data_IF_120426889866
#
_entry.id   IF_120426889866
#
_cell.length_a   1.000
_cell.length_b   1.000
_cell.length_c   1.000
_cell.angle_alpha   90.00
_cell.angle_beta   90.00
_cell.angle_gamma   90.00
#
_symmetry.space_group_name_H-M   'P 1'
#
loop_
_entity.id
_entity.type
_entity.pdbx_description
1 polymer ?
#
# COMPACT_ATOMS: atom_id res chain seq x y z
N UNK A 1 16.74 -3.13 -14.01
CA UNK A 1 14.72 -2.07 -14.10
C UNK A 1 14.38 -2.39 -15.08
N UNK A 2 13.71 -3.24 -15.63
CA UNK A 2 12.72 -3.14 -17.28
C UNK A 2 11.73 -3.63 -17.48
N UNK A 3 10.99 -3.65 -18.09
CA UNK A 3 9.99 -3.82 -18.60
C UNK A 3 9.54 -5.13 -18.90
N UNK A 4 8.40 -6.28 -18.45
CA UNK A 4 8.45 -7.61 -18.96
C UNK A 4 6.53 -7.11 -18.77
N UNK A 5 6.04 -7.86 -20.16
CA UNK A 5 4.92 -8.35 -20.29
C UNK A 5 4.96 -10.10 -19.52
N UNK A 6 4.07 -10.22 -18.38
CA UNK A 6 3.90 -11.47 -18.01
C UNK A 6 2.15 -11.56 -17.27
N UNK A 7 2.11 -13.00 -17.03
CA UNK A 7 1.19 -13.08 -16.11
C UNK A 7 1.51 -12.84 -15.30
N UNK A 8 1.09 -11.52 -14.02
CA UNK A 8 2.02 -10.69 -12.80
C UNK A 8 1.10 -11.62 -11.91
N UNK A 9 1.83 -11.84 -10.55
CA UNK A 9 0.85 -12.29 -9.43
C UNK A 9 1.08 -11.44 -8.28
N UNK A 10 0.51 -11.12 -7.82
CA UNK A 10 0.60 -10.24 -6.56
C UNK A 10 -0.34 -10.83 -5.47
N UNK A 11 0.94 -11.18 -4.11
CA UNK A 11 -0.06 -11.50 -3.29
C UNK A 11 -0.21 -10.30 -2.16
N UNK A 12 -1.92 -10.18 -1.69
CA UNK A 12 -2.05 -9.18 -0.50
C UNK A 12 -2.31 -9.96 0.40
N UNK A 13 -1.38 -9.43 1.69
CA UNK A 13 -1.83 -9.95 2.90
C UNK A 13 -3.00 -9.06 3.42
N UNK A 14 -4.04 -9.63 4.50
CA UNK A 14 -4.85 -9.65 4.75
C UNK A 14 -5.05 -8.66 6.56
N UNK A 15 -5.35 -7.98 7.13
CA UNK A 15 -5.25 -8.17 8.09
C UNK A 15 -6.46 -9.02 9.30
N UNK A 16 -5.94 -9.28 10.13
CA UNK A 16 -7.00 -9.81 10.99
C UNK A 16 -8.52 -9.51 11.06
N UNK A 17 -9.18 -10.02 11.10
CA UNK A 17 -10.97 -10.12 11.16
C UNK A 17 -11.16 -9.84 9.80
N UNK A 18 -11.09 -10.57 8.78
CA UNK A 18 -11.72 -10.27 7.22
C UNK A 18 -12.91 -10.43 7.62
N UNK A 19 -14.16 -10.05 7.03
CA UNK A 19 -15.23 -10.13 7.16
C UNK A 19 -15.63 -10.71 6.02
N UNK A 20 -15.47 -10.04 4.39
CA UNK A 20 -15.36 -10.78 3.58
C UNK A 20 -14.46 -10.41 2.92
N UNK A 21 -14.01 -11.58 1.68
CA UNK A 21 -13.08 -12.01 0.86
C UNK A 21 -13.94 -11.87 -0.45
N UNK A 22 -13.10 -11.84 -1.83
CA UNK A 22 -13.71 -12.31 -3.06
C UNK A 22 -12.87 -13.78 -3.35
N UNK A 23 -13.94 -14.38 -4.09
CA UNK A 23 -14.19 -15.93 -3.90
C UNK A 23 -13.02 -16.33 -5.02
N UNK A 24 -12.31 -17.61 -4.72
CA UNK A 24 -11.44 -18.27 -5.45
C UNK A 24 -11.98 -18.04 -7.09
N UNK A 25 -11.20 -18.01 -8.47
CA UNK A 25 -12.15 -17.68 -9.55
C UNK A 25 -12.70 -16.54 -10.24
N UNK A 26 -13.06 -15.41 -9.22
CA UNK A 26 -13.77 -14.27 -9.22
C UNK A 26 -13.12 -13.40 -10.04
N UNK A 27 -13.38 -12.60 -11.37
CA UNK A 27 -12.58 -11.64 -11.74
C UNK A 27 -13.06 -10.23 -11.45
N UNK A 28 -11.40 -9.57 -11.43
CA UNK A 28 -11.52 -8.60 -10.33
C UNK A 28 -10.82 -7.02 -11.41
N UNK A 29 -10.92 -5.92 -11.03
CA UNK A 29 -10.65 -5.06 -11.82
C UNK A 29 -9.73 -4.32 -9.90
N UNK A 30 -8.26 -3.65 -10.60
CA UNK A 30 -7.15 -2.90 -10.04
C UNK A 30 -8.28 -2.12 -9.65
N UNK A 31 -8.24 -1.75 -8.40
CA UNK A 31 -8.94 -0.46 -7.10
C UNK A 31 -9.99 -0.55 -6.68
N UNK A 32 -11.05 -2.31 -7.28
CA UNK A 32 -12.08 -2.82 -6.64
C UNK A 32 -11.73 -3.67 -5.04
N UNK A 33 -12.52 -3.49 -4.15
CA UNK A 33 -12.47 -4.12 -2.94
C UNK A 33 -12.46 -5.26 -3.14
N UNK A 34 -11.46 -6.22 -2.80
CA UNK A 34 -11.33 -7.89 -2.87
C UNK A 34 -11.91 -8.31 -1.24
N UNK A 35 -11.25 -7.44 -0.21
CA UNK A 35 -11.39 -7.84 0.74
C UNK A 35 -11.78 -7.08 2.10
N UNK A 36 -13.09 -6.94 2.85
CA UNK A 36 -12.94 -5.75 3.84
C UNK A 36 -13.02 -6.65 5.39
N UNK A 37 -12.98 -5.56 6.12
CA UNK A 37 -12.53 -6.31 7.74
C UNK A 37 -12.45 -5.59 8.96
N UNK A 38 -12.85 -5.81 10.43
CA UNK A 38 -12.66 -5.24 11.41
C UNK A 38 -11.93 -5.19 12.51
N UNK A 39 -10.78 -4.57 12.81
CA UNK A 39 -9.71 -4.76 13.53
C UNK A 39 -10.27 -4.83 15.00
N UNK A 40 -10.49 -5.52 15.88
CA UNK A 40 -11.02 -5.58 17.09
C UNK A 40 -9.93 -5.39 18.15
N UNK A 41 -10.12 -4.62 19.20
CA UNK A 41 -9.27 -4.35 20.42
C UNK A 41 -9.50 -5.67 21.82
N UNK A 42 -9.01 -4.93 22.48
CA UNK A 42 -9.25 -6.47 23.77
C UNK A 42 -10.45 -6.15 24.15
N UNK A 43 -10.83 -7.45 24.92
CA UNK A 43 -11.83 -7.85 24.92
C UNK A 43 -12.38 -7.28 26.48
N UNK A 44 -13.60 -6.33 26.43
CA UNK A 44 -14.03 -6.19 27.91
C UNK A 44 -14.74 -7.17 28.94
N UNK A 45 -15.17 -7.10 29.78
CA UNK A 45 -15.82 -7.60 30.41
C UNK A 45 -17.34 -6.57 30.92
N UNK A 46 -18.44 -7.77 30.20
CA UNK A 46 -19.69 -6.71 31.00
C UNK A 46 -20.70 -8.10 31.74
N UNK A 47 -20.96 -7.58 32.56
CA UNK A 47 -21.65 -8.30 33.70
C UNK A 47 -22.93 -8.74 33.47
N UNK A 48 -23.07 -9.82 32.56
CA UNK A 48 -24.58 -9.82 31.87
C UNK A 48 -25.39 -10.28 32.32
N UNK A 49 -25.65 -11.09 32.89
CA UNK A 49 -26.51 -12.09 34.14
C UNK A 49 -26.99 -11.34 34.90
N UNK A 50 -26.02 -10.44 35.93
CA UNK A 50 -25.82 -10.06 37.09
C UNK A 50 -26.83 -8.64 36.70
N UNK A 51 -26.30 -8.09 35.08
CA UNK A 51 -26.84 -6.93 35.13
C UNK A 51 -27.93 -6.73 34.81
N UNK A 52 -28.64 -8.23 34.14
CA UNK A 52 -29.86 -8.42 33.73
C UNK A 52 -30.79 -9.16 35.19
N UNK A 53 -29.98 -9.62 36.04
CA UNK A 53 -30.47 -10.19 37.36
C UNK A 53 -31.26 -11.85 36.85
N UNK A 54 -30.77 -12.35 36.14
CA UNK A 54 -31.26 -14.03 35.45
C UNK A 54 -30.04 -14.89 36.26
N UNK A 55 -30.09 -15.92 36.11
CA UNK A 55 -29.32 -16.99 36.24
C UNK A 55 -28.04 -17.29 34.99
N UNK A 56 -26.65 -17.56 35.63
CA UNK A 56 -26.07 -17.27 33.63
C UNK A 56 -26.83 -18.79 33.32
N UNK A 57 -27.38 -19.96 32.99
CA UNK A 57 -27.69 -20.46 32.75
C UNK A 57 -29.01 -20.20 31.10
N UNK A 58 -29.63 -19.11 32.39
CA UNK A 58 -30.91 -18.30 31.50
C UNK A 58 -30.97 -17.06 30.76
N UNK A 59 -29.38 -16.72 30.65
CA UNK A 59 -28.60 -15.65 29.96
C UNK A 59 -29.02 -15.77 28.57
N UNK A 60 -28.81 -17.13 27.63
CA UNK A 60 -28.92 -17.33 26.29
C UNK A 60 -30.15 -17.27 25.44
N UNK A 61 -31.08 -17.35 26.72
CA UNK A 61 -32.75 -17.08 26.15
C UNK A 61 -33.09 -15.62 26.36
N UNK A 62 -32.75 -14.98 27.17
CA UNK A 62 -32.53 -13.66 27.39
C UNK A 62 -31.81 -12.02 26.17
N UNK A 63 -30.66 -13.36 25.69
CA UNK A 63 -29.92 -12.35 24.41
C UNK A 63 -30.90 -12.45 23.17
N UNK A 64 -30.48 -11.09 22.87
CA UNK A 64 -31.22 -10.83 20.98
C UNK A 64 -30.61 -11.14 20.31
N UNK A 65 -28.98 -11.06 20.15
CA UNK A 65 -28.01 -11.46 19.20
C UNK A 65 -26.70 -12.70 19.96
N UNK A 66 -26.80 -13.56 19.00
CA UNK A 66 -25.69 -14.18 19.58
C UNK A 66 -24.08 -13.95 19.79
N UNK A 67 -23.08 -14.67 20.02
CA UNK A 67 -22.00 -14.22 20.38
C UNK A 67 -21.44 -14.55 18.64
N UNK A 68 -20.59 -13.00 18.42
CA UNK A 68 -20.40 -13.38 16.66
C UNK A 68 -21.15 -11.97 16.32
N UNK A 69 -21.95 -11.48 16.87
CA UNK A 69 -22.76 -10.34 16.21
C UNK A 69 -21.86 -8.49 16.24
N UNK A 70 -21.62 -8.42 15.24
CA UNK A 70 -20.99 -6.88 16.05
C UNK A 70 -22.21 -6.46 15.80
N UNK A 71 -22.35 -5.01 16.89
CA UNK A 71 -23.43 -4.24 17.33
C UNK A 71 -22.73 -2.33 17.69
N UNK A 72 -23.58 -1.73 17.77
CA UNK A 72 -23.44 -0.49 17.32
C UNK A 72 -23.52 0.14 18.90
N UNK A 73 -23.02 1.38 19.16
CA UNK A 73 -22.97 1.82 21.21
C UNK A 73 -24.83 1.76 21.36
N UNK A 74 -24.95 1.65 22.39
CA UNK A 74 -26.50 1.83 22.88
C UNK A 74 -27.56 0.44 22.34
N UNK A 75 -26.84 -0.58 21.41
CA UNK A 75 -27.91 -1.29 20.87
C UNK A 75 -27.99 -2.70 22.05
N UNK A 76 -29.42 -2.95 22.57
CA UNK A 76 -29.40 -4.28 22.91
C UNK A 76 -28.98 -5.41 23.31
N UNK A 77 -28.24 -5.89 23.74
CA UNK A 77 -27.12 -7.00 23.64
C UNK A 77 -28.51 -8.61 24.03
N UNK A 78 -29.08 -7.75 25.27
CA UNK A 78 -30.23 -8.68 25.78
C UNK A 78 -31.57 -7.74 26.66
N UNK A 79 -32.24 -8.47 26.99
CA UNK A 79 -33.61 -7.90 27.73
C UNK A 79 -34.37 -8.97 28.27
N UNK A 80 -34.70 -8.42 29.69
CA UNK A 80 -35.55 -9.68 30.57
C UNK A 80 -36.49 -8.61 30.98
N UNK A 81 -37.85 -9.27 31.62
CA UNK A 81 -38.66 -8.60 32.32
C UNK A 81 -39.88 -7.63 31.48
N UNK A 82 -41.15 -7.24 31.89
CA UNK A 82 -42.20 -7.17 31.15
C UNK A 82 -42.73 -5.50 31.74
N UNK A 83 -43.01 -5.85 33.12
CA UNK A 83 -43.08 -4.44 33.97
C UNK A 83 -42.13 -3.57 34.51
N UNK A 84 -40.77 -4.25 34.67
CA UNK A 84 -39.72 -3.78 35.11
C UNK A 84 -38.66 -4.15 34.19
N UNK A 85 -38.18 -3.76 32.86
CA UNK A 85 -37.66 -4.47 31.85
C UNK A 85 -35.92 -4.15 32.35
N UNK A 86 -34.94 -5.01 32.90
CA UNK A 86 -33.51 -4.56 32.27
C UNK A 86 -33.45 -5.30 30.78
N UNK A 87 -32.23 -4.33 30.67
CA UNK A 87 -31.42 -4.35 29.71
C UNK A 87 -29.99 -4.14 29.78
N UNK A 88 -29.49 -5.01 29.07
CA UNK A 88 -27.85 -4.96 28.44
C UNK A 88 -27.69 -3.97 27.32
N UNK A 89 -26.90 -3.25 27.25
CA UNK A 89 -26.78 -2.49 25.74
C UNK A 89 -25.18 -2.28 25.57
N UNK A 90 -24.71 -2.58 24.78
CA UNK A 90 -23.47 -2.13 24.00
C UNK A 90 -22.79 -0.74 24.37
N UNK A 91 -21.43 -0.82 25.18
CA UNK A 91 -21.12 0.23 25.59
C UNK A 91 -20.40 1.11 24.68
N UNK A 92 -20.25 0.55 23.78
CA UNK A 92 -19.34 1.53 22.39
C UNK A 92 -19.71 0.07 20.73
N UNK A 93 -19.29 0.62 19.91
CA UNK A 93 -19.10 -0.05 18.66
C UNK A 93 -18.12 -0.93 18.96
N UNK A 94 -18.74 -3.03 18.71
CA UNK A 94 -18.19 -3.84 18.62
C UNK A 94 -18.63 -4.97 18.67
N UNK A 95 -17.92 -6.30 18.96
CA UNK A 95 -18.64 -7.54 18.57
C UNK A 95 -18.87 -8.58 19.94
N UNK A 96 -19.56 -9.42 20.52
CA UNK A 96 -19.85 -10.38 21.41
C UNK A 96 -18.88 -11.35 20.69
N UNK A 97 -17.56 -11.71 21.48
CA UNK A 97 -16.82 -12.40 21.14
C UNK A 97 -17.27 -13.93 21.84
N UNK A 98 -17.53 -13.73 23.33
CA UNK A 98 -17.84 -14.69 24.30
C UNK A 98 -19.13 -14.74 24.86
N UNK A 99 -19.54 -15.86 25.66
CA UNK A 99 -20.16 -15.57 26.71
C UNK A 99 -20.13 -16.47 27.80
N UNK A 100 -19.14 -16.26 28.76
CA UNK A 100 -18.39 -17.06 29.67
C UNK A 100 -19.65 -17.89 30.41
N UNK A 101 -19.05 -18.82 31.02
CA UNK A 101 -19.74 -19.96 31.62
C UNK A 101 -20.65 -19.41 33.08
N UNK A 102 -19.87 -18.57 33.43
CA UNK A 102 -20.91 -17.53 34.49
C UNK A 102 -21.54 -16.56 34.39
N UNK A 103 -22.14 -16.32 32.86
CA UNK A 103 -23.09 -15.51 32.50
C UNK A 103 -22.59 -13.97 32.58
N UNK A 104 -21.03 -14.07 31.93
CA UNK A 104 -20.41 -12.77 31.82
C UNK A 104 -19.91 -12.97 30.25
N UNK A 105 -20.36 -11.79 29.74
CA UNK A 105 -19.80 -11.24 27.91
C UNK A 105 -18.67 -10.81 28.02
N UNK A 106 -18.39 -11.27 26.68
CA UNK A 106 -16.34 -10.70 26.37
C UNK A 106 -16.96 -9.94 25.13
N UNK A 107 -17.14 -8.08 25.26
CA UNK A 107 -16.90 -7.55 24.44
C UNK A 107 -16.30 -6.29 23.71
N UNK A 108 -15.70 -7.13 22.83
CA UNK A 108 -14.50 -6.23 21.72
C UNK A 108 -15.18 -4.90 21.36
N UNK A 109 -14.02 -3.96 21.28
CA UNK A 109 -14.25 -2.77 20.45
C UNK A 109 -13.65 -2.69 19.02
N UNK A 110 -14.57 -1.99 18.23
CA UNK A 110 -14.13 -1.63 16.90
C UNK A 110 -13.26 -0.74 17.29
N UNK A 111 -11.67 -1.20 16.78
CA UNK A 111 -10.16 -0.51 16.74
C UNK A 111 -10.38 0.53 15.60
N UNK A 112 -10.67 -0.69 14.28
CA UNK A 112 -10.50 -0.09 12.69
C UNK A 112 -11.46 -0.68 12.02
N UNK A 113 -11.61 0.21 10.86
CA UNK A 113 -12.40 -1.21 9.72
C UNK A 113 -11.73 -0.70 8.26
N UNK A 114 -11.32 -1.65 7.80
CA UNK A 114 -10.13 -1.93 6.52
C UNK A 114 -10.63 -2.45 5.30
N UNK A 115 -10.58 -2.01 3.78
CA UNK A 115 -10.81 -2.27 2.55
C UNK A 115 -9.01 -2.63 1.91
N UNK A 116 -9.14 -4.02 1.22
CA UNK A 116 -8.30 -3.96 1.08
C UNK A 116 -8.90 -4.22 -1.08
N UNK A 117 -7.95 -3.67 -1.64
CA UNK A 117 -8.30 -3.34 -3.35
C UNK A 117 -7.26 -3.87 -3.91
N UNK A 118 -7.56 -4.68 -4.96
CA UNK A 118 -6.94 -5.60 -6.18
C UNK A 118 -5.97 -4.52 -6.39
N UNK A 119 -4.84 -5.59 -6.57
CA UNK A 119 -3.44 -4.47 -6.82
C UNK A 119 -3.44 -4.55 -8.97
N UNK A 120 -4.20 -5.73 -9.55
CA UNK A 120 -4.21 -6.14 -10.86
C UNK A 120 -5.58 -5.96 -11.12
N UNK A 121 -5.67 -5.61 -12.64
CA UNK A 121 -6.61 -6.62 -13.26
C UNK A 121 -6.36 -8.07 -13.56
N UNK A 122 -7.68 -8.57 -13.05
CA UNK A 122 -7.32 -10.40 -13.00
C UNK A 122 -8.04 -11.06 -12.62
N UNK A 123 -7.98 -12.52 -12.12
CA UNK A 123 -8.53 -13.51 -11.53
C UNK A 123 -8.13 -13.68 -9.97
N UNK A 124 -8.59 -13.98 -9.10
CA UNK A 124 -8.53 -14.38 -7.63
C UNK A 124 -8.30 -15.83 -7.95
N UNK A 125 -6.67 -16.10 -7.55
CA UNK A 125 -6.06 -17.75 -7.49
C UNK A 125 -6.07 -17.85 -6.05
N UNK A 126 -6.13 -17.07 -5.24
CA UNK A 126 -6.20 -18.11 -3.77
C UNK A 126 -6.60 -17.11 -2.67
N UNK A 127 -7.69 -17.38 -2.09
CA UNK A 127 -8.09 -16.29 -0.65
C UNK A 127 -8.51 -17.16 0.64
N UNK A 128 -7.68 -16.36 1.39
CA UNK A 128 -7.25 -17.02 2.63
C UNK A 128 -8.13 -16.37 3.79
N UNK A 129 -7.93 -16.55 5.07
CA UNK A 129 -8.06 -15.42 6.02
C UNK A 129 -7.04 -14.31 6.33
N UNK A 130 -5.98 -14.45 6.06
CA UNK A 130 -4.67 -13.50 5.89
C UNK A 130 -4.22 -13.01 4.75
N UNK A 131 -4.52 -13.44 3.40
CA UNK A 131 -3.92 -13.21 2.58
C UNK A 131 -4.93 -13.56 1.07
N UNK A 132 -4.98 -12.60 0.20
CA UNK A 132 -5.69 -12.77 -1.27
C UNK A 132 -4.60 -12.72 -2.66
N UNK A 133 -4.48 -13.59 -3.01
CA UNK A 133 -3.84 -13.74 -4.67
C UNK A 133 -4.47 -13.67 -5.82
N UNK A 134 -4.06 -12.61 -6.26
CA UNK A 134 -4.53 -11.72 -7.64
C UNK A 134 -3.29 -12.05 -8.48
N UNK A 135 -3.75 -12.90 -9.89
CA UNK A 135 -2.88 -13.23 -11.33
C UNK A 135 -3.83 -12.20 -12.73
N UNK A 136 -2.63 -11.86 -13.53
CA UNK A 136 -3.56 -11.11 -14.29
C UNK A 136 -2.56 -10.53 -15.14
N UNK A 137 -2.51 -10.57 -16.68
CA UNK A 137 -1.83 -10.15 -17.55
C UNK A 137 -1.39 -8.68 -17.72
N UNK A 138 -0.03 -8.07 -17.27
CA UNK A 138 0.52 -7.02 -17.42
C UNK A 138 1.69 -6.69 -17.78
N UNK A 139 1.72 -5.32 -18.40
CA UNK A 139 3.14 -5.26 -18.59
C UNK A 139 3.58 -4.23 -17.21
N UNK A 140 4.51 -4.88 -16.42
CA UNK A 140 5.45 -4.18 -15.37
C UNK A 140 6.63 -3.66 -15.42
N UNK A 141 6.73 -2.86 -14.59
CA UNK A 141 8.08 -1.72 -13.96
C UNK A 141 8.24 -1.91 -13.17
N UNK A 142 9.62 -2.26 -12.29
CA UNK A 142 9.95 -2.16 -10.67
C UNK A 142 11.01 -0.72 -10.82
N UNK A 143 9.70 -0.07 -9.82
CA UNK A 143 10.48 1.01 -9.00
C UNK A 143 11.41 0.50 -7.73
N UNK A 144 12.30 2.13 -7.56
CA UNK A 144 12.97 1.58 -6.35
C UNK A 144 12.30 1.39 -4.68
N UNK A 145 11.52 2.23 -4.90
CA UNK A 145 10.47 3.01 -3.34
C UNK A 145 9.25 3.29 -4.18
N UNK A 146 8.29 2.94 -3.76
CA UNK A 146 6.69 3.57 -3.52
C UNK A 146 6.31 4.25 -2.49
N UNK A 147 5.84 5.80 -2.19
CA UNK A 147 4.98 6.50 -1.37
C UNK A 147 3.81 6.37 -1.38
N UNK A 148 2.89 6.89 0.06
CA UNK A 148 1.54 6.98 -0.46
C UNK A 148 0.62 5.54 -0.85
N UNK A 149 -0.45 5.49 -0.66
CA UNK A 149 -1.52 4.39 -1.31
C UNK A 149 -1.31 3.92 -2.50
N UNK A 150 -1.92 2.64 -2.93
CA UNK A 150 -2.29 2.27 -4.24
C UNK A 150 -2.66 3.03 -4.90
N UNK A 151 -2.66 3.46 -5.75
CA UNK A 151 -3.53 4.21 -6.84
C UNK A 151 -3.58 3.13 -8.28
N UNK A 152 -4.48 3.53 -8.44
CA UNK A 152 -5.23 3.41 -10.23
C UNK A 152 -5.75 4.52 -10.83
N UNK A 153 -5.42 4.70 -12.06
CA UNK A 153 -5.64 5.65 -13.32
C UNK A 153 -5.14 5.30 -14.76
N UNK A 154 -5.39 6.29 -15.27
CA UNK A 154 -5.32 6.48 -16.86
C UNK A 154 -3.62 6.87 -17.05
N UNK A 155 -2.70 6.03 -17.85
CA UNK A 155 -1.02 6.57 -17.55
C UNK A 155 -1.48 7.69 -18.72
N UNK A 156 -0.56 9.31 -17.85
CA UNK A 156 -0.30 10.15 -18.95
C UNK A 156 0.56 10.62 -18.49
N UNK A 157 1.24 11.24 -19.93
CA UNK A 157 2.69 11.35 -19.85
C UNK A 157 2.94 13.33 -19.70
N UNK A 158 3.26 13.97 -18.71
CA UNK A 158 3.45 15.14 -17.70
C UNK A 158 4.30 15.96 -18.13
N UNK A 159 5.69 15.31 -19.25
CA UNK A 159 6.87 15.95 -19.11
C UNK A 159 6.99 15.38 -20.58
N UNK A 160 7.97 16.46 -21.64
CA UNK A 160 8.23 16.38 -22.86
C UNK A 160 9.33 15.04 -23.11
N UNK A 161 9.93 14.90 -22.05
CA UNK A 161 11.71 14.39 -21.92
C UNK A 161 11.65 14.06 -20.87
N UNK A 162 12.66 12.08 -20.99
CA UNK A 162 13.21 11.71 -19.94
C UNK A 162 14.36 12.16 -18.70
N UNK A 163 14.34 13.49 -19.23
CA UNK A 163 15.29 14.14 -18.50
C UNK A 163 14.32 15.37 -17.73
N UNK A 164 13.43 15.72 -18.25
CA UNK A 164 12.91 16.60 -17.55
C UNK A 164 12.50 16.80 -15.70
N UNK A 165 11.58 18.02 -15.39
CA UNK A 165 11.48 18.02 -14.62
C UNK A 165 9.99 17.91 -14.13
N UNK A 166 8.94 17.26 -13.78
CA UNK A 166 7.56 17.76 -13.48
C UNK A 166 7.22 18.63 -13.01
N UNK A 167 6.60 20.17 -13.56
CA UNK A 167 7.05 21.20 -13.24
C UNK A 167 5.34 21.48 -12.74
N UNK A 168 4.91 22.31 -11.35
CA UNK A 168 3.59 22.39 -10.98
C UNK A 168 3.02 23.24 -12.07
N UNK A 169 3.40 23.68 -12.64
CA UNK A 169 2.68 24.66 -13.80
C UNK A 169 1.97 23.69 -14.95
N UNK A 170 2.45 22.63 -15.19
CA UNK A 170 1.87 21.43 -15.77
C UNK A 170 1.22 20.64 -15.44
N UNK A 171 0.93 21.01 -14.15
CA UNK A 171 -0.10 19.66 -13.15
C UNK A 171 -1.86 20.88 -13.35
N UNK A 172 -3.27 20.57 -13.44
CA UNK A 172 -4.68 20.96 -13.53
C UNK A 172 -5.36 19.56 -13.00
N UNK A 173 -6.45 20.69 -12.91
CA UNK A 173 -7.77 19.47 -12.70
C UNK A 173 -8.11 18.66 -13.41
N UNK A 174 -7.36 19.04 -14.99
CA UNK A 174 -8.46 17.78 -16.08
C UNK A 174 -7.17 16.41 -15.48
N UNK A 175 -6.11 16.51 -14.46
CA UNK A 175 -5.25 15.72 -14.69
C UNK A 175 -5.60 14.81 -13.41
N UNK A 176 -7.36 14.90 -12.58
CA UNK A 176 -7.45 14.25 -11.64
C UNK A 176 -7.80 12.85 -12.35
N UNK A 177 -7.65 11.69 -11.33
CA UNK A 177 -7.74 10.28 -11.40
C UNK A 177 -6.92 9.58 -12.59
N UNK A 178 -5.88 10.39 -13.09
CA UNK A 178 -4.62 9.92 -13.91
C UNK A 178 -3.22 9.38 -12.89
N UNK A 179 -2.73 9.07 -14.02
CA UNK A 179 -1.23 8.56 -13.34
C UNK A 179 -0.07 9.26 -14.21
N UNK A 180 -0.11 10.17 -13.53
CA UNK A 180 1.38 10.97 -14.44
C UNK A 180 2.96 10.51 -14.29
N UNK A 181 3.26 10.55 -16.00
CA UNK A 181 4.85 10.13 -16.04
C UNK A 181 5.46 11.60 -15.65
N UNK A 182 6.44 11.59 -14.80
CA UNK A 182 7.20 12.74 -14.50
C UNK A 182 8.63 12.73 -14.58
N UNK A 183 9.21 12.41 -15.50
CA UNK A 183 10.40 11.91 -16.09
C UNK A 183 11.48 11.69 -15.26
N UNK A 184 12.44 13.16 -15.39
CA UNK A 184 13.55 12.61 -14.26
C UNK A 184 13.67 13.10 -12.90
N UNK A 185 12.88 13.98 -12.92
CA UNK A 185 12.56 14.29 -10.99
C UNK A 185 11.38 15.16 -11.12
N UNK A 186 10.72 14.93 -9.29
CA UNK A 186 9.55 15.73 -9.75
C UNK A 186 9.59 16.33 -8.36
N UNK A 187 9.70 18.07 -8.35
CA UNK A 187 9.93 18.57 -7.18
C UNK A 187 8.57 18.10 -6.17
N UNK A 188 8.70 18.72 -4.73
CA UNK A 188 7.62 18.50 -3.88
C UNK A 188 6.59 19.37 -4.16
N UNK A 189 6.87 20.51 -4.68
CA UNK A 189 5.46 21.23 -4.80
C UNK A 189 4.39 20.96 -6.07
N UNK A 190 4.91 20.06 -6.73
CA UNK A 190 4.10 19.30 -7.91
C UNK A 190 3.83 17.92 -7.34
N UNK A 191 4.10 17.18 -6.74
CA UNK A 191 3.52 15.85 -5.66
C UNK A 191 2.68 16.58 -4.65
N UNK A 192 2.96 17.74 -4.23
CA UNK A 192 1.65 18.82 -3.41
C UNK A 192 0.42 18.99 -4.30
N UNK A 193 0.72 19.54 -5.33
CA UNK A 193 -0.23 20.29 -6.63
C UNK A 193 -1.39 18.98 -7.23
N UNK A 194 -0.32 17.87 -7.90
CA UNK A 194 -0.82 16.85 -8.03
C UNK A 194 -2.14 16.46 -7.33
N UNK A 195 -1.79 16.06 -6.07
CA UNK A 195 -2.36 15.74 -4.83
C UNK A 195 -3.71 16.59 -5.10
N UNK A 196 -3.68 17.92 -4.59
CA UNK A 196 -4.36 18.80 -4.13
C UNK A 196 -5.81 18.63 -5.80
N UNK A 197 -5.75 18.65 -6.69
CA UNK A 197 -5.69 18.41 -8.10
C UNK A 197 -6.36 16.97 -8.26
N UNK A 198 -6.09 15.84 -7.46
CA UNK A 198 -6.58 14.49 -7.31
C UNK A 198 -6.40 13.84 -8.32
N UNK A 199 -5.02 14.17 -8.81
CA UNK A 199 -4.13 12.68 -9.44
C UNK A 199 -4.23 11.84 -8.84
N UNK A 200 -4.21 10.18 -9.24
CA UNK A 200 -4.27 9.24 -8.75
C UNK A 200 -2.74 8.72 -8.33
N UNK A 201 -1.91 9.03 -9.15
CA UNK A 201 -0.42 9.12 -8.93
C UNK A 201 0.65 9.68 -9.77
N UNK A 202 1.78 9.75 -8.91
CA UNK A 202 3.22 10.21 -10.09
C UNK A 202 3.91 9.34 -10.20
N UNK A 203 4.37 8.91 -11.09
CA UNK A 203 5.77 8.06 -11.68
C UNK A 203 7.04 8.88 -12.25
N UNK A 204 8.11 8.81 -11.60
CA UNK A 204 8.85 9.69 -11.32
C UNK A 204 10.51 9.43 -11.51
N UNK A 205 11.40 9.67 -12.04
CA UNK A 205 12.92 8.85 -11.50
C UNK A 205 13.43 9.23 -10.44
N UNK A 206 13.53 10.48 -9.99
CA UNK A 206 13.68 10.63 -8.76
C UNK A 206 12.99 11.69 -7.69
N UNK A 207 12.61 12.05 -6.26
CA UNK A 207 12.50 12.83 -5.24
C UNK A 207 13.48 13.42 -4.58
N UNK A 208 13.39 14.60 -4.29
CA UNK A 208 14.32 14.95 -3.37
C UNK A 208 13.69 14.56 -1.83
N UNK A 209 14.82 13.64 -0.60
CA UNK A 209 14.43 13.41 0.12
C UNK A 209 13.66 14.50 1.14
N UNK A 210 14.13 15.51 1.10
CA UNK A 210 13.59 16.68 1.69
C UNK A 210 12.14 17.32 1.54
N UNK A 211 11.82 17.23 0.25
CA UNK A 211 10.52 17.36 -0.64
C UNK A 211 9.74 15.64 -0.06
N UNK A 212 10.02 14.53 -0.01
CA UNK A 212 9.42 13.95 0.38
C UNK A 212 8.65 13.91 1.89
N UNK A 213 10.01 14.19 2.84
CA UNK A 213 9.61 14.50 4.24
C UNK A 213 8.58 15.40 4.85
N UNK A 214 8.59 16.30 3.60
CA UNK A 214 8.11 17.90 3.53
C UNK A 214 5.97 17.11 3.01
N UNK A 215 6.18 16.18 2.61
CA UNK A 215 4.75 15.71 1.60
C UNK A 215 4.30 14.27 3.43
N UNK A 216 5.18 13.61 3.16
CA UNK A 216 4.56 12.44 4.28
C UNK A 216 5.45 12.22 5.91
N UNK A 217 6.16 13.40 5.89
CA UNK A 217 6.43 13.46 7.72
C UNK A 217 8.12 12.82 8.08
N UNK A 218 8.26 12.88 8.73
CA UNK A 218 9.76 12.56 9.08
C UNK A 218 10.31 11.19 9.23
N UNK A 219 9.52 10.24 9.18
CA UNK A 219 9.56 9.07 9.06
C UNK A 219 10.00 8.63 7.61
N UNK A 220 9.87 9.14 6.66
CA UNK A 220 10.15 9.11 5.49
C UNK A 220 11.60 8.52 5.04
N UNK A 221 11.43 7.04 4.63
CA UNK A 221 12.70 6.67 4.42
C UNK A 221 13.36 6.01 3.18
N UNK A 222 14.06 5.44 2.84
CA UNK A 222 14.65 4.84 1.81
C UNK A 222 13.50 3.48 1.37
N UNK A 223 13.13 3.09 2.15
CA UNK A 223 12.54 1.75 2.11
C UNK A 223 10.36 2.28 2.18
N UNK A 224 10.68 3.42 2.15
CA UNK A 224 8.88 3.98 1.62
C UNK A 224 8.83 4.37 3.49
N UNK A 225 7.27 4.61 3.08
CA UNK A 225 6.23 5.53 4.59
C UNK A 225 5.51 4.31 4.50
N UNK A 226 4.91 4.09 5.98
CA UNK A 226 3.22 4.13 6.21
C UNK A 226 2.23 4.47 5.09
N UNK A 227 1.58 3.88 4.39
CA UNK A 227 0.55 4.34 3.46
C UNK A 227 -0.19 5.31 5.09
N UNK A 228 -0.38 6.47 4.67
CA UNK A 228 -1.72 7.17 4.63
C UNK A 228 -2.50 7.75 3.50
N UNK A 229 -3.85 7.35 4.10
CA UNK A 229 -5.14 7.59 3.14
C UNK A 229 -5.13 8.71 2.71
N UNK A 230 -4.53 10.18 2.81
CA UNK A 230 -4.99 11.12 2.05
C UNK A 230 -3.59 12.05 1.88
N UNK A 231 -2.55 10.63 1.75
CA UNK A 231 -0.99 11.34 0.77
C UNK A 231 -0.79 10.87 -0.73
N UNK A 232 0.03 12.16 -0.85
CA UNK A 232 -0.06 11.59 -2.51
C UNK A 232 0.60 10.20 -2.90
N UNK A 233 0.09 9.29 -4.09
CA UNK A 233 0.99 8.65 -4.22
C UNK A 233 2.10 9.10 -5.35
N UNK A 234 3.05 8.05 -5.32
CA UNK A 234 4.65 8.46 -5.73
C UNK A 234 5.06 6.95 -5.93
N UNK A 235 5.42 6.71 -7.09
CA UNK A 235 6.72 6.17 -7.63
C UNK A 235 8.08 6.19 -8.05
N UNK A 236 8.97 5.77 -7.07
CA UNK A 236 10.27 6.64 -7.48
C UNK A 236 10.91 5.06 -7.97
N UNK A 237 11.48 5.21 -9.28
CA UNK A 237 12.13 4.61 -10.62
C UNK A 237 13.46 4.26 -9.80
N UNK A 238 14.30 5.46 -9.62
CA UNK A 238 15.90 5.38 -9.89
C UNK A 238 16.21 5.74 -7.97
N UNK A 239 15.03 6.69 -7.29
CA UNK A 239 15.53 6.66 -5.64
C UNK A 239 15.26 7.94 -5.73
N UNK A 240 16.33 8.65 -5.02
CA UNK A 240 16.84 10.08 -4.51
C UNK A 240 17.10 10.36 -5.75
N UNK A 241 17.24 11.72 -5.73
CA UNK A 241 18.20 13.01 -6.46
C UNK A 241 18.12 13.68 -7.77
N UNK A 242 18.84 13.40 -8.66
CA UNK A 242 18.23 14.29 -10.18
C UNK A 242 19.09 12.95 -11.06
N UNK A 243 18.09 12.22 -11.70
CA UNK A 243 18.98 11.12 -12.53
C UNK A 243 17.96 11.43 -13.95
N UNK A 244 18.43 11.41 -15.02
CA UNK A 244 17.24 11.33 -16.07
C UNK A 244 16.98 9.54 -16.75
N UNK A 245 15.72 9.96 -16.69
CA UNK A 245 15.09 8.07 -17.04
C UNK A 245 16.11 7.80 -17.85
N UNK A 246 16.70 6.23 -17.93
CA UNK A 246 16.89 5.36 -19.05
C UNK A 246 16.07 5.63 -20.31
N UNK A 247 16.52 5.85 -21.32
CA UNK A 247 15.66 5.58 -22.56
C UNK A 247 14.81 4.16 -22.78
N UNK A 248 15.55 3.03 -22.10
CA UNK A 248 15.31 1.61 -22.50
C UNK A 248 13.65 1.63 -20.94
N UNK A 249 13.28 2.57 -20.53
CA UNK A 249 12.41 3.00 -19.39
C UNK A 249 11.67 3.59 -19.49
N UNK A 250 12.10 5.20 -20.07
CA UNK A 250 10.99 6.03 -20.51
C UNK A 250 10.59 5.68 -21.86
N UNK A 251 11.08 5.66 -23.28
CA UNK A 251 10.58 4.89 -24.50
C UNK A 251 9.08 4.19 -24.27
N UNK A 252 9.70 3.29 -23.52
CA UNK A 252 8.13 2.41 -23.41
C UNK A 252 6.81 2.83 -22.75
N UNK A 253 6.83 4.08 -22.11
CA UNK A 253 5.93 4.86 -21.74
C UNK A 253 4.84 5.28 -23.04
N UNK A 254 5.45 5.73 -23.85
CA UNK A 254 4.85 6.59 -24.78
C UNK A 254 3.97 5.76 -25.79
N UNK A 255 4.06 4.56 -25.89
CA UNK A 255 2.65 3.33 -26.10
C UNK A 255 1.79 3.07 -25.20
N UNK A 256 2.32 3.02 -23.91
CA UNK A 256 1.31 2.71 -23.18
C UNK A 256 0.43 3.89 -22.65
N UNK A 257 0.53 5.29 -22.98
CA UNK A 257 -0.40 6.03 -22.72
C UNK A 257 -1.29 6.66 -22.96
N UNK A 258 -2.55 6.31 -22.19
CA UNK A 258 -3.79 6.31 -22.11
C UNK A 258 -4.17 5.32 -21.93
N UNK A 259 -2.89 4.05 -21.65
CA UNK A 259 -4.01 2.30 -21.12
C UNK A 259 -3.72 2.89 -19.42
N UNK A 260 -5.28 2.39 -18.69
CA UNK A 260 -5.44 2.04 -17.94
C UNK A 260 -3.99 1.41 -16.75
N UNK A 261 -3.69 2.20 -16.13
CA UNK A 261 -2.45 1.49 -14.88
C UNK A 261 -2.72 1.44 -13.56
N UNK A 262 -1.70 0.54 -12.97
CA UNK A 262 -2.26 0.44 -11.27
C UNK A 262 -0.46 0.72 -10.65
N UNK A 263 -0.21 2.05 -9.66
CA UNK A 263 0.70 1.77 -8.84
C UNK A 263 0.33 0.81 -7.79
N UNK A 264 0.92 -0.12 -7.28
CA UNK A 264 0.83 -0.92 -6.14
C UNK A 264 2.16 -0.64 -4.77
N UNK A 265 1.95 0.24 -3.75
CA UNK A 265 3.00 0.71 -2.88
C UNK A 265 3.71 -0.69 -2.65
N UNK A 266 3.24 -1.37 -1.91
CA UNK A 266 3.65 -2.44 -1.19
C UNK A 266 4.87 -3.02 -2.06
N UNK A 267 5.09 -3.11 -3.58
CA UNK A 267 6.01 -3.99 -3.88
C UNK A 267 6.73 -2.68 -4.51
N UNK A 268 6.19 -1.58 -5.18
CA UNK A 268 6.67 -0.71 -5.64
C UNK A 268 6.94 -1.05 -7.10
N UNK A 269 5.75 -1.33 -7.56
CA UNK A 269 5.18 -1.77 -9.45
C UNK A 269 4.38 -0.97 -9.53
N UNK A 270 4.55 -0.55 -10.94
CA UNK A 270 3.71 -0.25 -11.91
C UNK A 270 3.02 -1.22 -12.72
N UNK A 271 1.85 -1.64 -12.91
CA UNK A 271 1.42 -2.41 -13.71
C UNK A 271 0.62 -1.54 -14.66
N UNK A 272 0.45 -1.93 -15.93
CA UNK A 272 -0.04 -1.44 -17.06
C UNK A 272 -0.89 -2.16 -17.94
N UNK A 273 -2.28 -2.32 -18.22
CA UNK A 273 -3.40 -3.09 -18.29
C UNK A 273 -3.24 -2.78 -19.95
N UNK A 274 -2.38 -3.09 -20.86
CA UNK A 274 -2.75 -3.41 -21.74
C UNK A 274 -1.95 -4.16 -23.01
N UNK A 275 -2.21 -4.37 -24.01
CA UNK A 275 -1.89 -5.86 -24.54
C UNK A 275 -0.01 -6.17 -24.98
N UNK A 276 0.04 -7.51 -24.85
CA UNK A 276 1.29 -7.94 -25.15
C UNK A 276 1.79 -7.60 -26.71
N UNK A 277 1.15 -7.22 -27.42
CA UNK A 277 1.31 -6.41 -29.00
C UNK A 277 1.75 -5.06 -28.65
N UNK A 278 1.51 -4.42 -27.83
CA UNK A 278 1.27 -2.98 -27.66
C UNK A 278 3.35 -2.53 -27.78
N UNK A 279 4.21 -3.23 -27.25
CA UNK A 279 5.53 -2.92 -27.80
C UNK A 279 6.74 -4.38 -27.75
N UNK A 280 7.44 -4.29 -27.76
CA UNK A 280 8.31 -5.33 -28.07
C UNK A 280 8.53 -5.10 -26.83
N UNK A 281 9.04 -6.42 -26.00
CA UNK A 281 9.79 -6.57 -24.61
C UNK A 281 11.23 -5.68 -24.86
N UNK A 282 11.72 -4.85 -23.91
CA UNK A 282 12.68 -4.52 -24.35
C UNK A 282 14.16 -5.70 -23.67
N UNK A 283 14.84 -6.03 -24.38
CA UNK A 283 16.16 -7.15 -24.14
C UNK A 283 16.87 -6.85 -23.49
N UNK A 284 17.52 -4.59 -23.68
CA UNK A 284 18.59 -4.14 -23.04
C UNK A 284 18.18 -3.64 -21.69
N UNK A 285 19.43 -3.78 -21.10
CA UNK A 285 19.55 -3.59 -19.29
C UNK A 285 19.55 -2.05 -19.69
N UNK A 286 19.02 -1.09 -18.34
CA UNK A 286 19.12 -0.29 -18.69
C UNK A 286 20.43 0.61 -18.36
N UNK A 287 20.69 2.14 -18.78
CA UNK A 287 21.92 2.55 -18.59
C UNK A 287 21.58 3.46 -17.45
N UNK A 288 22.03 3.18 -16.33
CA UNK A 288 21.97 4.15 -15.53
C UNK A 288 22.99 5.00 -15.51
N UNK A 289 22.42 6.30 -15.37
CA UNK A 289 23.27 7.60 -15.46
C UNK A 289 23.01 8.48 -14.23
N UNK A 290 23.73 8.15 -13.28
CA UNK A 290 23.28 8.69 -12.24
C UNK A 290 23.95 10.17 -11.99
N UNK A 291 23.20 11.77 -11.81
CA UNK A 291 23.60 12.46 -12.05
C UNK A 291 24.85 12.88 -10.42
N UNK A 292 25.54 13.54 -10.39
CA UNK A 292 26.62 14.15 -9.08
C UNK A 292 26.03 14.63 -8.12
N UNK A 293 24.69 15.28 -7.90
CA UNK A 293 24.22 16.03 -7.24
C UNK A 293 23.83 15.07 -5.94
N UNK A 294 24.14 14.18 -5.51
CA UNK A 294 23.73 13.17 -4.09
C UNK A 294 23.78 13.89 -2.76
N UNK A 295 23.64 15.28 -2.62
CA UNK A 295 23.99 16.06 -1.25
C UNK A 295 23.13 15.17 0.07
N UNK A 296 22.08 14.26 -0.28
CA UNK A 296 21.72 13.62 0.80
C UNK A 296 22.16 12.33 1.11
N UNK A 297 23.06 12.00 0.95
CA UNK A 297 24.04 10.61 1.22
C UNK A 297 24.33 10.72 2.11
N UNK A 298 23.62 9.89 3.28
CA UNK A 298 24.79 9.97 4.77
C UNK A 298 25.61 8.81 4.31
N UNK A 299 27.05 9.92 4.68
CA UNK A 299 28.30 9.14 4.90
C UNK A 299 28.39 8.07 6.10
N UNK A 300 28.97 6.79 5.42
CA UNK A 300 29.00 5.60 5.91
C UNK A 300 30.13 5.69 6.84
N UNK A 301 30.09 6.37 7.80
CA UNK A 301 31.01 6.60 8.71
C UNK A 301 31.39 4.73 9.48
N UNK A 302 32.36 4.54 9.40
CA UNK A 302 33.22 3.64 10.07
C UNK A 302 33.46 2.08 8.89
N UNK A 303 34.01 1.53 9.31
CA UNK A 303 34.39 0.15 8.04
C UNK A 303 33.08 -0.49 7.84
N UNK A 304 33.14 -1.26 6.75
CA UNK A 304 32.15 -1.67 5.82
C UNK A 304 32.81 -2.91 4.98
N UNK A 305 32.26 -3.98 5.49
CA UNK A 305 32.83 -5.32 4.78
C UNK A 305 31.92 -5.53 3.90
N UNK A 306 32.98 -6.50 2.54
CA UNK A 306 31.61 -6.90 1.63
C UNK A 306 30.54 -7.81 1.83
N UNK A 307 29.62 -8.15 2.05
CA UNK A 307 28.61 -8.65 2.08
C UNK A 307 28.05 -9.77 0.85
N UNK A 308 28.55 -10.67 0.42
CA UNK A 308 28.21 -11.52 -1.08
C UNK A 308 26.52 -11.19 -1.57
N UNK A 309 25.90 -11.43 -2.58
CA UNK A 309 24.59 -11.62 -2.71
C UNK A 309 23.78 -11.77 -1.55
N UNK A 310 23.33 -10.84 -1.19
CA UNK A 310 22.09 -10.74 0.31
C UNK A 310 20.66 -10.53 -0.72
N UNK A 311 19.55 -11.39 -0.42
CA UNK A 311 18.29 -11.60 -0.20
C UNK A 311 17.79 -10.53 1.01
N UNK A 312 17.61 -9.58 0.70
CA UNK A 312 16.59 -8.59 1.08
C UNK A 312 15.23 -9.07 1.18
N UNK A 313 14.95 -8.05 2.51
CA UNK A 313 13.35 -8.69 2.79
C UNK A 313 12.56 -8.59 1.39
N UNK A 314 12.82 -7.57 0.84
CA UNK A 314 12.10 -7.33 -0.39
C UNK A 314 12.37 -8.64 -1.68
N UNK A 315 12.64 -9.64 -1.18
CA UNK A 315 13.37 -10.80 -1.85
C UNK A 315 14.13 -10.52 -3.10
N UNK A 316 14.92 -9.16 -2.88
CA UNK A 316 15.71 -8.65 -4.06
C UNK A 316 16.77 -9.46 -3.88
N UNK A 317 17.84 -10.24 -4.88
CA UNK A 317 19.32 -10.45 -4.54
C UNK A 317 20.22 -9.79 -5.00
N UNK A 318 20.89 -8.65 -4.15
CA UNK A 318 21.89 -7.55 -4.54
C UNK A 318 23.34 -8.28 -3.92
N UNK A 319 24.44 -7.56 -4.47
CA UNK A 319 25.18 -7.71 -4.11
C UNK A 319 25.61 -5.95 -2.76
N UNK A 320 25.84 -6.35 -1.62
CA UNK A 320 25.47 -6.19 -0.38
C UNK A 320 26.61 -5.16 0.59
N UNK A 321 27.01 -4.39 1.48
CA UNK A 321 28.30 -4.17 2.38
C UNK A 321 27.43 -4.29 3.29
N UNK A 322 28.21 -5.07 4.82
CA UNK A 322 27.58 -4.86 5.85
C UNK A 322 28.24 -3.33 6.50
N UNK A 323 27.35 -2.61 7.23
CA UNK A 323 27.74 -1.20 8.05
C UNK A 323 26.99 -1.43 9.05
N UNK A 324 27.95 -0.77 10.39
CA UNK A 324 27.40 -0.35 11.53
C UNK A 324 25.79 -0.28 11.50
N UNK A 325 24.99 0.33 10.73
CA UNK A 325 23.32 0.77 10.39
C UNK A 325 23.09 -0.50 10.22
N UNK A 326 23.48 -1.76 9.35
CA UNK A 326 22.96 -2.64 8.93
C UNK A 326 23.76 -3.01 7.23
N UNK A 327 22.58 -4.09 6.29
CA UNK A 327 23.10 -4.13 5.16
C UNK A 327 22.73 -3.49 4.11
N UNK A 328 23.51 -2.50 3.25
CA UNK A 328 23.01 -1.92 2.63
C UNK A 328 23.32 -2.60 0.93
N UNK A 329 22.84 -2.10 0.04
CA UNK A 329 22.77 -2.71 -1.52
C UNK A 329 23.95 -2.02 -1.98
N UNK A 330 25.01 -2.57 -2.69
CA UNK A 330 26.56 -2.01 -3.31
C UNK A 330 25.85 -0.95 -4.56
N UNK A 331 24.75 -0.90 -5.02
CA UNK A 331 24.60 0.02 -6.25
C UNK A 331 24.20 1.12 -5.94
N UNK A 332 23.63 1.23 -4.19
CA UNK A 332 23.62 2.49 -3.96
C UNK A 332 24.75 3.46 -3.10
N UNK A 333 25.93 2.66 -3.14
CA UNK A 333 27.07 3.28 -2.58
C UNK A 333 28.30 3.75 -3.41
N UNK A 334 29.12 5.18 -3.38
CA UNK A 334 29.96 5.31 -3.80
C UNK A 334 30.88 5.74 -3.08
N UNK A 335 32.39 4.86 -3.23
CA UNK A 335 33.62 5.46 -2.28
C UNK A 335 34.05 6.72 -2.59
N UNK A 336 34.05 7.33 -1.52
CA UNK A 336 35.01 8.89 -1.65
C UNK A 336 36.67 8.67 -1.81
N UNK A 337 36.72 8.72 -3.00
CA UNK A 337 38.58 8.97 -2.76
C UNK A 337 39.26 10.10 -2.11
N UNK A 338 40.29 10.20 -1.28
CA UNK A 338 40.49 11.21 -0.67
C UNK A 338 41.31 12.09 -1.30
N UNK A 339 40.98 13.09 -1.36
CA UNK A 339 41.08 14.38 -2.12
C UNK A 339 43.16 14.77 -1.61
#
# INVERSE_FOLDING_TARGET
MSWRFADQRVRQPLPLGASQRAAVGQRVRAGEVVANGTTFGEPVRLLGARRLGVAPVDLPQVMRVPPGAELERGAIIARTGRRFARALSAPFDGRIVHVRANGDLEFAPVIDRWSVRAALDGVVMESTDWAITIEGAAWAIQGVVAYGPDAVGELTLAVDGRADELAPSRIDVRLRDRILIGGGRSAAEAIARAHACGVAGIVTGAVPAAGLRTLFGDEVSARGAAPVADTPTVLCLLGFGTSQLPAEVFSPFLPLVGARAAIHGASARLFVFASSGVMAVPTIAPTLALAPDWSAVMPIEGSASPANEVTFTSEVVANALETAVGTVPTGNLRTLEPV
#
